data_IF_147084811542
#
_entry.id   IF_147084811542
#
_cell.length_a   1.000
_cell.length_b   1.000
_cell.length_c   1.000
_cell.angle_alpha   90.00
_cell.angle_beta   90.00
_cell.angle_gamma   90.00
#
_symmetry.space_group_name_H-M   'P 1'
#
loop_
_entity.id
_entity.type
_entity.pdbx_description
1 polymer ?
#
# COMPACT_ATOMS: atom_id res chain seq x y z
N UNK A 1 -11.95 1.14 -7.11
CA UNK A 1 -11.14 0.73 -8.40
C UNK A 1 -10.30 -0.37 -7.05
N UNK A 2 -10.07 -1.41 -8.10
CA UNK A 2 -9.15 -1.83 -7.54
C UNK A 2 -7.28 -2.45 -8.60
N UNK A 3 -7.01 -2.41 -7.88
CA UNK A 3 -5.20 -2.74 -8.20
C UNK A 3 -4.67 -3.75 -8.06
N UNK A 4 -4.04 -4.44 -8.30
CA UNK A 4 -3.16 -5.99 -8.08
C UNK A 4 -2.05 -6.01 -8.53
N UNK A 5 -1.13 -5.35 -7.40
CA UNK A 5 0.89 -5.38 -8.47
C UNK A 5 0.68 -4.06 -9.38
N UNK A 6 0.37 -2.89 -9.33
CA UNK A 6 0.74 -2.25 -10.07
C UNK A 6 2.10 -1.44 -10.50
N UNK A 7 3.01 -1.53 -9.42
CA UNK A 7 3.86 -1.07 -9.84
C UNK A 7 5.08 -2.44 -9.63
N UNK A 8 4.84 -3.15 -10.31
CA UNK A 8 6.13 -4.39 -10.27
C UNK A 8 6.30 -4.48 -11.65
N UNK A 9 7.71 -4.54 -11.93
CA UNK A 9 8.75 -4.71 -12.89
C UNK A 9 8.36 -3.07 -13.75
N UNK A 10 8.14 -2.08 -12.80
CA UNK A 10 8.14 -0.61 -13.54
C UNK A 10 9.69 0.09 -12.71
N UNK A 11 9.95 0.79 -13.83
CA UNK A 11 11.12 1.68 -13.60
C UNK A 11 10.80 2.83 -12.10
N UNK A 12 11.52 3.53 -11.22
CA UNK A 12 10.80 4.22 -10.63
C UNK A 12 10.91 5.20 -10.47
N UNK A 13 10.87 5.99 -11.46
CA UNK A 13 10.25 7.12 -11.84
C UNK A 13 8.68 6.98 -12.18
N UNK A 14 8.31 5.55 -12.60
CA UNK A 14 6.60 5.32 -13.19
C UNK A 14 6.74 5.15 -12.03
N UNK A 15 6.75 4.04 -10.71
CA UNK A 15 6.45 4.11 -9.49
C UNK A 15 6.04 5.49 -8.85
N UNK A 16 6.54 6.75 -9.09
CA UNK A 16 6.32 7.95 -8.20
C UNK A 16 5.33 8.55 -9.22
N UNK A 17 5.32 8.08 -10.08
CA UNK A 17 3.87 8.93 -11.71
C UNK A 17 2.58 7.79 -10.55
N UNK A 18 3.02 7.05 -11.03
CA UNK A 18 1.84 5.70 -10.49
C UNK A 18 0.87 6.52 -8.79
N UNK A 19 1.73 7.03 -8.18
CA UNK A 19 1.80 7.35 -6.58
C UNK A 19 1.11 9.04 -6.71
N UNK A 20 1.36 9.61 -7.15
CA UNK A 20 0.90 10.61 -7.82
C UNK A 20 -0.52 10.63 -8.23
N UNK A 21 -0.76 10.07 -9.09
CA UNK A 21 -1.96 9.74 -9.70
C UNK A 21 -2.84 8.67 -8.68
N UNK A 22 -2.87 8.06 -7.61
CA UNK A 22 -3.48 7.55 -6.68
C UNK A 22 -4.29 8.72 -5.82
N UNK A 23 -2.72 9.86 -5.48
CA UNK A 23 -3.41 10.39 -4.56
C UNK A 23 -4.83 11.48 -5.39
N UNK A 24 -4.41 11.98 -6.52
CA UNK A 24 -4.93 12.64 -7.10
C UNK A 24 -6.80 11.98 -7.09
N UNK A 25 -6.92 10.68 -7.67
CA UNK A 25 -7.88 9.51 -7.90
C UNK A 25 -8.61 9.87 -6.33
N UNK A 26 -7.62 9.60 -5.10
CA UNK A 26 -8.18 9.35 -4.01
C UNK A 26 -8.88 11.01 -3.90
N UNK A 27 -8.33 12.33 -3.97
CA UNK A 27 -8.63 13.59 -3.51
C UNK A 27 -10.32 13.78 -3.95
N UNK A 28 -10.27 13.01 -5.39
CA UNK A 28 -12.24 13.29 -6.14
C UNK A 28 -12.44 12.44 -5.39
N UNK A 29 -12.41 11.98 -4.61
CA UNK A 29 -13.45 10.83 -3.60
C UNK A 29 -13.66 9.62 -4.45
N UNK A 30 -12.80 9.40 -4.80
CA UNK A 30 -12.58 7.08 -5.70
C UNK A 30 -12.00 6.57 -4.41
N UNK A 31 -13.13 5.55 -3.95
CA UNK A 31 -12.15 4.56 -3.47
C UNK A 31 -11.37 3.45 -4.20
N UNK A 32 -10.28 3.52 -3.65
CA UNK A 32 -8.99 2.10 -3.87
C UNK A 32 -8.63 1.15 -3.12
N UNK A 33 -8.63 -0.10 -3.70
CA UNK A 33 -7.99 -1.01 -3.02
C UNK A 33 -6.97 -1.66 -3.73
N UNK A 34 -6.12 -1.59 -3.52
CA UNK A 34 -4.47 -1.68 -3.76
C UNK A 34 -3.91 -2.84 -3.07
N UNK A 35 -3.42 -3.96 -3.56
CA UNK A 35 -2.45 -4.98 -3.25
C UNK A 35 -0.93 -4.95 -3.74
N UNK A 36 -0.40 -4.78 -2.83
CA UNK A 36 1.36 -4.33 -3.41
C UNK A 36 2.15 -4.71 -2.56
N UNK A 37 3.30 -5.19 -3.38
CA UNK A 37 4.51 -6.11 -2.34
C UNK A 37 5.15 -4.72 -2.01
N UNK A 38 5.30 -3.74 -2.68
CA UNK A 38 6.00 -2.55 -2.38
C UNK A 38 5.31 -1.92 -1.45
N UNK A 39 5.88 -2.00 0.30
CA UNK A 39 5.04 -1.98 1.15
C UNK A 39 5.36 0.08 1.42
N UNK A 40 6.67 0.69 0.98
CA UNK A 40 6.77 1.85 1.14
C UNK A 40 6.01 2.80 0.08
N UNK A 41 5.81 2.05 -0.71
CA UNK A 41 4.80 2.57 -1.71
C UNK A 41 3.00 2.61 -1.39
N UNK A 42 3.07 1.33 -0.75
CA UNK A 42 1.58 0.95 -0.33
C UNK A 42 1.17 2.19 0.82
N UNK A 43 2.12 2.39 2.03
CA UNK A 43 1.97 2.76 3.25
C UNK A 43 1.75 4.66 2.69
N UNK A 44 2.41 5.12 1.56
CA UNK A 44 2.91 6.16 1.17
C UNK A 44 1.22 6.56 0.53
N UNK A 45 0.86 5.94 0.02
CA UNK A 45 -1.05 6.12 -0.72
C UNK A 45 -2.24 5.76 -0.12
N UNK A 46 -2.05 5.11 0.70
CA UNK A 46 -3.30 4.16 1.29
C UNK A 46 -3.77 5.20 2.97
N UNK A 47 -4.45 5.24 3.16
CA UNK A 47 -5.06 6.08 4.47
C UNK A 47 -4.82 4.16 5.33
N UNK A 48 -4.98 3.41 5.00
CA UNK A 48 -5.21 2.38 5.88
C UNK A 48 -4.16 1.04 5.38
N UNK A 49 -3.58 0.17 5.85
CA UNK A 49 -3.00 -0.85 5.40
C UNK A 49 -3.70 -2.11 6.37
N UNK A 50 -3.60 -2.94 5.52
CA UNK A 50 -4.41 -4.57 5.66
C UNK A 50 -3.22 -5.58 5.55
N UNK A 51 -2.54 -6.02 6.58
CA UNK A 51 -1.99 -7.15 6.71
C UNK A 51 -2.17 -8.26 6.37
N UNK A 52 -1.44 -9.34 5.55
CA UNK A 52 -2.23 -10.32 5.08
C UNK A 52 -0.82 -11.81 5.28
N UNK A 53 -1.42 -12.58 5.80
CA UNK A 53 -0.21 -13.98 6.01
C UNK A 53 -1.29 -14.84 5.99
N UNK A 54 -0.68 -15.65 4.89
CA UNK A 54 -1.70 -17.28 4.79
C UNK A 54 -2.45 -17.39 4.56
N UNK A 55 -2.48 -16.40 3.50
CA UNK A 55 -4.25 -16.29 3.26
C UNK A 55 -5.52 -15.21 4.15
N UNK A 56 -5.32 -15.33 5.30
CA UNK A 56 -5.80 -14.25 6.09
C UNK A 56 -5.05 -12.78 6.58
N UNK A 57 -6.40 -11.88 6.54
CA UNK A 57 -5.67 -10.66 7.04
C UNK A 57 -5.46 -10.82 8.81
N UNK A 58 -4.20 -10.25 9.08
CA UNK A 58 -3.44 -10.44 11.23
C UNK A 58 -4.21 -9.28 11.32
N UNK A 59 -4.06 -7.86 10.63
CA UNK A 59 -4.09 -6.67 11.09
C UNK A 59 -4.49 -5.93 10.19
N UNK A 60 -5.47 -4.74 10.48
CA UNK A 60 -5.54 -3.66 9.55
C UNK A 60 -5.46 -2.19 10.59
N UNK A 61 -4.85 -1.29 9.92
CA UNK A 61 -4.03 -0.18 10.56
C UNK A 61 -4.10 1.06 9.64
N UNK A 62 -4.54 2.16 10.31
CA UNK A 62 -4.13 3.34 9.67
C UNK A 62 -2.99 3.68 9.71
N UNK A 63 -2.42 3.85 8.16
CA UNK A 63 -1.00 3.79 7.84
C UNK A 63 0.23 4.70 8.41
N UNK A 64 -0.48 5.60 9.10
CA UNK A 64 0.32 6.41 10.59
C UNK A 64 0.86 5.29 11.16
N UNK A 65 -0.04 4.71 12.01
CA UNK A 65 0.97 4.00 12.80
C UNK A 65 1.44 2.68 12.16
N UNK A 66 1.17 2.37 11.08
CA UNK A 66 1.40 0.85 10.63
C UNK A 66 2.72 0.81 10.18
N UNK A 67 3.24 2.15 9.84
CA UNK A 67 5.28 2.41 9.79
C UNK A 67 5.88 2.13 10.80
N UNK A 68 5.19 2.01 12.06
CA UNK A 68 6.46 1.81 13.34
C UNK A 68 5.47 0.63 13.97
N UNK A 69 4.93 -0.59 13.03
CA UNK A 69 4.13 -1.46 14.49
C UNK A 69 4.64 -2.61 13.86
N UNK A 70 5.02 -3.75 14.85
CA UNK A 70 5.90 -5.04 14.90
C UNK A 70 5.16 -5.67 13.88
N UNK A 71 3.57 -5.81 13.48
CA UNK A 71 3.40 -6.80 12.32
C UNK A 71 3.82 -6.28 11.36
N UNK A 72 3.92 -5.13 10.68
CA UNK A 72 5.39 -4.45 9.89
C UNK A 72 6.42 -5.28 9.22
N UNK A 73 7.49 -4.89 10.68
CA UNK A 73 8.91 -5.58 10.83
C UNK A 73 8.74 -7.10 10.83
N UNK A 74 7.54 -7.88 11.40
CA UNK A 74 7.05 -9.07 11.19
C UNK A 74 7.33 -9.77 10.30
N UNK A 75 6.23 -9.20 9.25
CA UNK A 75 5.91 -9.74 7.89
C UNK A 75 6.94 -9.66 6.62
N UNK A 76 7.72 -8.38 6.93
CA UNK A 76 8.91 -7.75 6.13
C UNK A 76 9.73 -7.78 6.41
N UNK A 77 10.17 -8.29 7.36
CA UNK A 77 11.50 -8.79 7.88
C UNK A 77 12.61 -7.62 7.80
N UNK A 78 12.21 -6.49 7.95
CA UNK A 78 12.82 -4.92 8.04
C UNK A 78 12.61 -4.51 9.45
#
# INVERSE_FOLDING_TARGET
MLLDEPTEGLAPVLVQSIGTLLGTLKSTGVSILLAEQNHQMALRVADRAAFIEKGRIVEVLPTARARDSEVLHRILGV
#
